data_IF_640567364127
#
_entry.id   IF_640567364127
#
_cell.length_a   1.000
_cell.length_b   1.000
_cell.length_c   1.000
_cell.angle_alpha   90.00
_cell.angle_beta   90.00
_cell.angle_gamma   90.00
#
_symmetry.space_group_name_H-M   'P 1'
#
loop_
_entity.id
_entity.type
_entity.pdbx_description
1 polymer ?
#
# COMPACT_ATOMS: atom_id res chain seq x y z
N UNK A 1 -3.48 -9.75 11.19
CA UNK A 1 -3.75 -8.81 9.88
C UNK A 1 -2.25 -8.37 9.43
N UNK A 2 -1.63 -8.63 8.33
CA UNK A 2 -0.36 -8.22 7.79
C UNK A 2 -0.67 -7.37 6.70
N UNK A 3 -0.08 -6.21 6.50
CA UNK A 3 0.04 -4.85 5.65
C UNK A 3 0.87 -4.53 4.81
N UNK A 4 1.42 -5.57 3.84
CA UNK A 4 3.00 -5.54 2.76
C UNK A 4 3.09 -4.29 2.01
N UNK A 5 3.73 -3.27 2.51
CA UNK A 5 3.92 -2.20 1.81
C UNK A 5 4.84 -2.52 0.52
N UNK A 6 4.61 -2.03 -0.68
CA UNK A 6 5.41 -2.73 -2.28
C UNK A 6 5.76 -0.90 -2.39
N UNK A 7 6.62 -0.06 -2.76
CA UNK A 7 6.85 0.82 -3.68
C UNK A 7 8.00 0.62 -4.74
N UNK A 8 8.11 0.66 -5.54
CA UNK A 8 8.89 0.56 -6.90
C UNK A 8 10.31 1.24 -6.15
N UNK A 9 11.08 0.69 -6.53
CA UNK A 9 12.42 0.30 -5.93
C UNK A 9 12.75 0.47 -4.97
N UNK A 10 11.97 0.03 -3.78
CA UNK A 10 12.04 -0.27 -2.78
C UNK A 10 11.88 -1.76 -2.17
N UNK A 11 12.35 -2.19 -0.97
CA UNK A 11 11.75 -3.41 -1.02
C UNK A 11 10.69 -3.43 0.04
N UNK A 12 10.11 -4.55 0.29
CA UNK A 12 9.24 -4.69 0.87
C UNK A 12 9.17 -4.98 2.38
N UNK A 13 7.82 -4.05 3.06
CA UNK A 13 8.00 -3.51 4.13
C UNK A 13 6.57 -4.44 4.96
N UNK A 14 6.58 -4.86 5.49
CA UNK A 14 5.34 -5.36 6.60
C UNK A 14 5.74 -4.23 7.82
N UNK A 15 3.56 -3.95 7.72
CA UNK A 15 3.42 -3.59 8.98
C UNK A 15 2.20 -3.97 9.47
N UNK A 16 1.61 -3.58 10.78
CA UNK A 16 0.50 -4.20 12.22
C UNK A 16 -0.56 -3.85 11.18
N UNK A 17 -0.44 -2.44 11.14
CA UNK A 17 -1.89 -1.03 10.91
C UNK A 17 -1.61 -1.18 9.42
N UNK A 18 -2.68 -0.88 8.48
CA UNK A 18 -3.02 0.24 7.35
C UNK A 18 -2.36 1.43 7.58
N UNK A 19 -2.94 2.02 8.77
CA UNK A 19 -1.99 3.63 9.21
C UNK A 19 -0.57 3.77 8.83
N UNK A 20 -0.05 2.72 9.63
CA UNK A 20 1.36 3.04 9.24
C UNK A 20 1.61 2.93 8.17
N UNK A 21 1.57 1.94 7.18
CA UNK A 21 1.83 2.09 5.89
C UNK A 21 1.55 3.16 5.11
N UNK A 22 -0.01 3.44 5.42
CA UNK A 22 -0.04 4.64 4.87
C UNK A 22 0.51 5.79 4.76
N UNK A 23 0.96 6.27 5.87
CA UNK A 23 1.59 7.37 6.51
C UNK A 23 3.37 7.13 5.70
N UNK A 24 3.55 5.97 5.57
CA UNK A 24 5.01 5.61 4.83
C UNK A 24 4.84 6.05 3.66
N UNK A 25 3.77 5.73 2.97
CA UNK A 25 3.17 6.24 1.37
C UNK A 25 3.01 7.42 1.48
N UNK A 26 3.09 8.11 2.03
CA UNK A 26 2.26 9.30 2.22
C UNK A 26 3.91 10.69 2.40
N UNK A 27 4.58 10.15 3.18
CA UNK A 27 5.83 10.75 3.04
C UNK A 27 6.79 10.54 2.04
N UNK A 28 6.42 9.23 1.51
CA UNK A 28 7.59 8.90 0.32
C UNK A 28 6.89 9.33 -1.10
N UNK A 29 5.80 9.35 -1.13
CA UNK A 29 4.97 9.44 -2.20
C UNK A 29 4.09 11.19 -2.34
N UNK A 30 4.13 11.31 -1.49
CA UNK A 30 3.08 12.71 -1.58
C UNK A 30 2.19 12.51 -1.30
N UNK A 31 0.77 13.30 -1.08
CA UNK A 31 -0.59 13.34 -0.93
C UNK A 31 -1.08 11.72 -1.94
N UNK A 32 -2.25 11.29 -1.71
CA UNK A 32 -3.26 10.78 -2.44
C UNK A 32 -3.96 11.16 -3.11
N UNK A 33 -3.74 10.67 -4.09
CA UNK A 33 -4.47 11.03 -5.88
C UNK A 33 -6.07 10.61 -5.62
N UNK A 34 -5.81 9.09 -5.81
CA UNK A 34 -6.45 7.28 -5.49
C UNK A 34 -5.99 6.75 -5.21
N UNK A 35 -7.27 5.88 -4.39
CA UNK A 35 -7.16 4.64 -4.24
C UNK A 35 -7.82 3.75 -4.58
N UNK A 36 -7.92 2.73 -5.19
CA UNK A 36 -8.35 1.66 -5.57
C UNK A 36 -8.16 -0.14 -4.90
N UNK A 37 -8.84 -0.32 -4.71
CA UNK A 37 -8.91 -2.15 -3.80
C UNK A 37 -9.15 -2.86 -5.52
N UNK A 38 -8.40 -4.10 -5.08
CA UNK A 38 -8.60 -5.56 -5.92
C UNK A 38 -8.86 -6.71 -5.43
N UNK A 39 -9.42 -7.21 -5.83
CA UNK A 39 -9.55 -8.59 -4.76
C UNK A 39 -8.93 -9.30 -5.83
N UNK A 40 -8.30 -10.03 -4.86
CA UNK A 40 -7.35 -11.32 -5.23
C UNK A 40 -8.20 -12.54 -5.05
N UNK A 41 -7.32 -13.61 -5.87
CA UNK A 41 -7.41 -15.10 -5.26
C UNK A 41 -7.64 -15.14 -3.32
N UNK A 42 -7.87 -16.18 -3.28
CA UNK A 42 -7.76 -16.61 -1.76
C UNK A 42 -7.57 -15.38 -0.53
N UNK A 43 -8.97 -14.43 -0.98
CA UNK A 43 -9.39 -13.33 -0.13
C UNK A 43 -8.07 -12.63 0.44
N UNK A 44 -6.98 -12.20 -0.38
CA UNK A 44 -6.36 -11.21 -0.07
C UNK A 44 -7.03 -9.96 -1.08
N UNK A 45 -6.58 -8.76 -0.37
CA UNK A 45 -7.12 -7.87 -0.90
C UNK A 45 -5.57 -6.80 -1.29
N UNK A 46 -5.48 -6.31 -2.22
CA UNK A 46 -4.39 -5.38 -3.15
C UNK A 46 -5.27 -4.06 -3.06
N UNK A 47 -4.44 -3.16 -2.48
CA UNK A 47 -4.61 -1.56 -2.12
C UNK A 47 -3.86 -0.78 -3.13
N UNK A 48 -4.50 -0.21 -4.29
CA UNK A 48 -3.27 0.56 -4.96
C UNK A 48 -3.34 2.05 -4.52
N UNK A 49 -2.14 2.95 -4.55
CA UNK A 49 -2.34 4.19 -4.14
C UNK A 49 -1.86 4.94 -5.40
N UNK A 50 -2.50 5.74 -5.80
CA UNK A 50 -1.36 6.85 -6.87
C UNK A 50 -1.42 8.16 -6.22
N UNK A 51 -0.63 8.46 -5.76
CA UNK A 51 0.21 9.71 -5.52
C UNK A 51 0.80 10.45 -6.19
N UNK A 52 1.25 11.54 -5.53
CA UNK A 52 1.50 12.92 -6.26
C UNK A 52 3.22 12.86 -7.03
N UNK A 53 3.78 11.81 -6.22
CA UNK A 53 5.20 11.08 -6.61
C UNK A 53 5.22 10.12 -7.17
N UNK A 54 4.25 8.88 -7.10
CA UNK A 54 4.75 7.61 -7.43
C UNK A 54 3.30 6.94 -7.55
N UNK A 55 3.57 5.99 -7.49
CA UNK A 55 2.24 4.50 -6.92
C UNK A 55 3.21 3.60 -6.15
N UNK A 56 1.88 3.15 -5.20
CA UNK A 56 2.40 2.53 -3.63
C UNK A 56 1.24 1.05 -4.06
N UNK A 57 1.90 0.33 -3.56
CA UNK A 57 1.25 -0.75 -3.55
C UNK A 57 0.65 -1.73 -1.71
N UNK A 58 -0.38 -1.78 -1.35
CA UNK A 58 -0.47 -2.13 -0.22
C UNK A 58 -1.02 -3.92 -0.35
N UNK A 59 -0.31 -5.13 0.52
CA UNK A 59 -1.00 -6.11 0.05
C UNK A 59 -1.48 -6.76 1.36
N UNK A 60 -2.62 -6.45 1.58
CA UNK A 60 -4.08 -6.94 2.59
C UNK A 60 -4.09 -8.60 2.71
N UNK A 61 -3.31 -8.71 4.42
CA UNK A 61 -3.49 -10.46 4.27
C UNK A 61 -4.03 -10.62 5.77
N UNK A 62 -5.36 -11.12 4.88
CA UNK A 62 -6.80 -11.61 6.29
C UNK A 62 -6.16 -12.90 7.34
#
# INVERSE_FOLDING_TARGET
MRYTLCIKGKPDHDYETLQEAEKVIEKELGAFDKINDYLQRNKHVRRSYVCARGNAMVMIDK
#
